data_IF_250356437547
#
_entry.id   IF_250356437547
#
_cell.length_a   1.000
_cell.length_b   1.000
_cell.length_c   1.000
_cell.angle_alpha   90.00
_cell.angle_beta   90.00
_cell.angle_gamma   90.00
#
_symmetry.space_group_name_H-M   'P 1'
#
loop_
_entity.id
_entity.type
_entity.pdbx_description
1 polymer ?
#
# COMPACT_ATOMS: atom_id res chain seq x y z
N UNK A 1 -2.19 -42.85 4.94
CA UNK A 1 -2.15 -41.47 5.93
C UNK A 1 -2.19 -40.37 4.82
N UNK A 2 -3.40 -40.09 4.45
CA UNK A 2 -3.47 -39.03 3.23
C UNK A 2 -4.56 -37.77 3.84
N UNK A 3 -3.71 -36.38 3.96
CA UNK A 3 -4.29 -35.39 4.45
C UNK A 3 -4.95 -34.36 3.27
N UNK A 4 -6.23 -34.17 3.67
CA UNK A 4 -7.43 -33.89 3.06
C UNK A 4 -7.42 -32.31 3.67
N UNK A 5 -6.60 -31.33 2.74
CA UNK A 5 -7.49 -30.18 2.91
C UNK A 5 -8.96 -29.76 2.63
N UNK A 6 -9.39 -29.38 4.00
CA UNK A 6 -10.82 -28.74 3.59
C UNK A 6 -10.81 -27.34 3.82
N UNK A 7 -10.42 -26.79 2.74
CA UNK A 7 -10.37 -25.13 2.56
C UNK A 7 -11.76 -24.34 1.91
N UNK A 8 -12.50 -25.12 1.72
CA UNK A 8 -13.64 -24.37 1.19
C UNK A 8 -14.92 -25.13 2.14
N UNK A 9 -15.63 -24.35 2.18
CA UNK A 9 -16.80 -24.32 3.35
C UNK A 9 -17.98 -25.18 2.18
N UNK A 10 -19.47 -25.24 2.33
CA UNK A 10 -20.48 -25.68 1.89
C UNK A 10 -20.93 -25.20 1.02
N UNK A 11 -21.04 -25.87 -0.72
CA UNK A 11 -21.08 -25.10 -1.71
C UNK A 11 -22.90 -24.79 -1.82
N UNK A 12 -23.21 -23.41 -2.68
CA UNK A 12 -24.54 -23.07 -2.93
C UNK A 12 -25.16 -23.96 -3.98
N UNK A 13 -25.92 -24.90 -3.62
CA UNK A 13 -26.64 -25.93 -4.50
C UNK A 13 -26.98 -24.75 -5.85
N UNK A 14 -26.59 -24.63 -6.91
CA UNK A 14 -27.46 -23.93 -8.15
C UNK A 14 -26.21 -23.12 -9.39
N UNK A 15 -25.28 -22.70 -8.30
CA UNK A 15 -24.09 -22.00 -9.06
C UNK A 15 -23.02 -23.20 -10.27
N UNK A 16 -22.60 -24.15 -9.82
CA UNK A 16 -22.23 -25.28 -11.13
C UNK A 16 -23.03 -26.21 -11.37
N UNK A 17 -22.57 -26.09 -12.91
CA UNK A 17 -23.12 -27.33 -13.76
C UNK A 17 -21.50 -28.31 -12.92
N UNK A 18 -21.96 -29.38 -12.60
CA UNK A 18 -20.86 -30.60 -12.47
C UNK A 18 -21.10 -31.25 -14.24
N UNK A 19 -20.34 -31.05 -15.33
CA UNK A 19 -19.86 -31.94 -15.82
C UNK A 19 -19.37 -32.52 -15.65
N UNK A 20 -19.49 -34.11 -15.11
CA UNK A 20 -19.13 -35.21 -15.17
C UNK A 20 -18.49 -35.68 -16.53
N UNK A 21 -17.49 -35.51 -17.03
CA UNK A 21 -16.24 -36.56 -18.04
C UNK A 21 -16.29 -37.35 -17.57
N UNK A 22 -17.13 -38.74 -17.93
CA UNK A 22 -17.17 -39.74 -17.49
C UNK A 22 -16.38 -40.66 -18.89
N UNK A 23 -15.49 -40.37 -19.79
CA UNK A 23 -14.72 -41.24 -20.43
C UNK A 23 -13.48 -40.68 -21.00
N UNK A 24 -12.05 -40.66 -20.04
CA UNK A 24 -10.89 -40.86 -20.45
C UNK A 24 -10.39 -42.13 -21.48
N UNK A 25 -11.04 -42.33 -22.21
CA UNK A 25 -10.37 -43.33 -22.94
C UNK A 25 -8.99 -43.48 -23.80
N UNK A 26 -7.89 -43.09 -23.07
CA UNK A 26 -6.79 -43.31 -23.90
C UNK A 26 -5.89 -43.49 -23.03
N UNK A 27 -5.86 -44.99 -22.95
CA UNK A 27 -4.79 -45.76 -22.16
C UNK A 27 -3.62 -45.35 -23.35
N UNK A 28 -2.68 -44.37 -23.11
CA UNK A 28 -1.45 -44.78 -23.75
C UNK A 28 -1.21 -45.66 -23.34
N UNK A 29 -0.63 -46.65 -23.72
CA UNK A 29 0.31 -47.67 -23.86
C UNK A 29 1.52 -47.99 -24.14
N UNK A 30 2.26 -47.60 -23.20
CA UNK A 30 3.92 -47.19 -23.39
C UNK A 30 4.72 -48.26 -24.77
N UNK A 31 4.14 -49.34 -25.06
CA UNK A 31 4.58 -50.35 -25.81
C UNK A 31 4.20 -49.90 -27.30
N UNK A 32 4.03 -48.99 -27.68
CA UNK A 32 3.62 -48.44 -29.14
C UNK A 32 4.20 -47.47 -29.99
N UNK A 33 5.24 -46.65 -29.29
CA UNK A 33 5.91 -45.53 -30.15
C UNK A 33 7.22 -46.35 -30.32
N UNK A 34 7.54 -47.22 -31.24
CA UNK A 34 8.67 -47.83 -32.40
C UNK A 34 7.98 -47.13 -33.78
N UNK A 35 7.67 -46.11 -33.92
CA UNK A 35 7.94 -45.77 -35.25
C UNK A 35 8.54 -44.49 -35.57
N UNK A 36 9.61 -44.76 -36.13
CA UNK A 36 10.97 -44.25 -36.63
C UNK A 36 10.26 -42.63 -37.16
N UNK A 37 10.33 -41.74 -36.33
CA UNK A 37 10.59 -40.53 -36.82
C UNK A 37 12.31 -40.35 -36.91
N UNK A 38 12.96 -40.42 -37.89
CA UNK A 38 14.33 -39.97 -37.89
C UNK A 38 14.27 -38.25 -37.57
N UNK A 39 14.56 -38.09 -35.92
CA UNK A 39 14.73 -36.96 -35.51
C UNK A 39 16.46 -36.60 -36.72
N UNK A 40 16.03 -35.44 -37.07
CA UNK A 40 17.20 -34.97 -37.75
C UNK A 40 17.72 -34.92 -37.13
N UNK A 41 19.44 -34.82 -36.93
CA UNK A 41 20.47 -34.56 -36.63
C UNK A 41 20.98 -33.36 -35.83
N UNK A 42 20.74 -33.16 -34.89
CA UNK A 42 20.94 -31.25 -34.73
C UNK A 42 21.86 -30.76 -35.61
N UNK A 43 22.74 -31.04 -35.53
CA UNK A 43 24.44 -31.06 -36.39
C UNK A 43 23.71 -30.63 -37.86
N UNK A 44 23.07 -31.45 -38.42
CA UNK A 44 22.52 -31.49 -39.87
C UNK A 44 21.13 -30.14 -39.81
N UNK A 45 20.53 -29.75 -39.36
CA UNK A 45 19.89 -28.38 -39.26
C UNK A 45 20.50 -27.86 -39.17
N UNK A 46 21.86 -27.17 -38.31
CA UNK A 46 22.63 -26.09 -38.22
C UNK A 46 23.50 -25.52 -39.67
N UNK A 47 23.79 -26.98 -39.74
CA UNK A 47 24.47 -26.94 -41.51
C UNK A 47 23.58 -26.45 -42.86
N UNK A 48 22.31 -26.67 -42.42
CA UNK A 48 21.20 -26.34 -43.10
C UNK A 48 20.09 -24.66 -43.38
N UNK A 49 21.32 -24.11 -41.97
CA UNK A 49 20.70 -22.98 -41.56
C UNK A 49 21.67 -21.62 -42.65
N UNK A 50 21.13 -21.52 -43.67
CA UNK A 50 21.81 -20.47 -45.11
C UNK A 50 22.54 -19.31 -44.04
N UNK A 51 23.97 -19.15 -43.68
CA UNK A 51 24.68 -18.36 -43.62
C UNK A 51 24.75 -16.63 -44.08
N UNK A 52 23.24 -16.58 -44.35
CA UNK A 52 23.12 -15.15 -44.71
C UNK A 52 22.07 -14.28 -43.70
N UNK A 53 22.13 -14.77 -42.23
CA UNK A 53 22.17 -13.71 -41.08
C UNK A 53 23.14 -12.78 -41.47
N UNK A 54 23.00 -11.66 -42.02
CA UNK A 54 23.94 -10.65 -41.78
C UNK A 54 24.53 -10.41 -40.66
N UNK A 55 25.90 -11.00 -40.64
CA UNK A 55 26.63 -10.20 -38.70
C UNK A 55 25.36 -8.80 -38.46
N UNK A 56 25.08 -8.72 -37.41
CA UNK A 56 24.30 -7.48 -36.93
C UNK A 56 25.49 -6.78 -36.93
N UNK A 57 25.61 -5.52 -37.44
CA UNK A 57 27.10 -5.11 -37.80
C UNK A 57 26.64 -4.36 -35.89
N UNK A 58 27.90 -3.85 -35.20
CA UNK A 58 28.14 -3.45 -34.28
C UNK A 58 27.45 -1.81 -34.16
N UNK A 59 26.60 -1.49 -35.37
CA UNK A 59 25.92 -0.06 -35.74
C UNK A 59 24.55 -0.45 -35.57
N UNK A 60 23.84 -1.64 -35.09
CA UNK A 60 22.18 -2.11 -35.24
C UNK A 60 22.39 -2.19 -33.53
N UNK A 61 23.38 -2.14 -32.79
CA UNK A 61 23.90 -1.72 -31.08
C UNK A 61 24.07 -0.72 -31.38
N UNK A 62 23.52 0.28 -31.98
CA UNK A 62 23.00 1.76 -31.44
C UNK A 62 22.24 1.61 -30.17
N UNK A 63 22.25 1.76 -28.97
CA UNK A 63 21.83 2.00 -27.97
C UNK A 63 20.72 3.42 -28.25
N UNK A 64 19.85 2.99 -28.30
CA UNK A 64 18.44 4.29 -28.29
C UNK A 64 19.79 5.18 -27.15
N UNK A 65 20.57 6.03 -27.75
CA UNK A 65 21.06 7.10 -27.17
C UNK A 65 19.26 8.14 -27.17
N UNK A 66 18.87 7.72 -26.17
CA UNK A 66 18.08 8.20 -25.41
C UNK A 66 18.83 10.04 -24.96
N UNK A 67 18.43 10.83 -25.93
CA UNK A 67 18.76 12.33 -25.19
C UNK A 67 18.82 12.66 -24.38
N UNK A 68 19.89 12.30 -23.08
CA UNK A 68 20.08 12.86 -22.09
C UNK A 68 19.68 14.71 -21.93
N UNK A 69 18.45 15.25 -22.36
CA UNK A 69 18.14 16.43 -22.12
C UNK A 69 18.61 16.81 -20.35
N UNK A 70 19.71 17.47 -20.66
CA UNK A 70 19.99 17.90 -19.47
C UNK A 70 19.12 18.27 -18.54
N UNK A 71 18.76 17.65 -17.88
CA UNK A 71 17.68 18.06 -16.28
C UNK A 71 18.22 19.16 -15.57
N UNK A 72 17.85 20.15 -15.71
CA UNK A 72 18.39 21.15 -14.35
C UNK A 72 18.09 20.42 -12.88
N UNK A 73 18.74 20.70 -11.90
CA UNK A 73 19.25 20.21 -10.65
C UNK A 73 17.54 20.40 -9.70
N UNK A 74 16.95 20.89 -10.10
CA UNK A 74 15.31 21.17 -9.44
C UNK A 74 14.46 20.29 -10.32
N UNK A 75 14.98 19.97 -10.87
CA UNK A 75 14.14 18.75 -12.35
C UNK A 75 14.44 17.20 -11.95
N UNK A 76 15.83 17.07 -11.51
CA UNK A 76 16.38 16.07 -10.78
C UNK A 76 15.98 15.69 -9.57
N UNK A 77 15.78 16.96 -8.53
CA UNK A 77 14.86 16.84 -7.06
C UNK A 77 13.69 17.00 -7.69
N UNK A 78 12.77 17.02 -8.18
CA UNK A 78 11.31 16.46 -8.00
C UNK A 78 11.46 15.23 -9.00
N UNK A 79 11.98 14.95 -9.84
CA UNK A 79 12.17 13.26 -10.20
C UNK A 79 12.23 12.70 -9.26
N UNK A 80 13.40 12.98 -8.17
CA UNK A 80 13.54 11.82 -6.83
C UNK A 80 12.41 11.99 -6.46
N UNK A 81 11.83 12.91 -5.79
CA UNK A 81 10.62 12.82 -4.84
C UNK A 81 9.36 12.11 -5.79
N UNK A 82 9.59 12.42 -7.34
CA UNK A 82 8.23 11.73 -7.76
C UNK A 82 8.53 9.98 -7.88
N UNK A 83 9.62 9.23 -7.67
CA UNK A 83 10.26 8.11 -8.00
C UNK A 83 10.28 7.54 -6.46
N UNK A 84 10.27 8.20 -5.58
CA UNK A 84 9.86 7.68 -4.16
C UNK A 84 8.32 8.22 -3.78
N UNK A 85 7.82 8.91 -4.45
CA UNK A 85 6.29 8.87 -4.25
C UNK A 85 5.37 7.80 -5.08
N UNK A 86 5.59 7.42 -5.90
CA UNK A 86 5.41 6.10 -6.91
C UNK A 86 5.36 4.92 -6.04
N UNK A 87 6.97 4.94 -5.23
CA UNK A 87 7.59 3.78 -4.67
C UNK A 87 6.52 3.95 -3.19
N UNK A 88 5.91 4.36 -2.71
CA UNK A 88 4.92 5.06 -1.60
C UNK A 88 5.63 5.20 -0.25
N UNK A 89 6.86 6.36 -0.74
CA UNK A 89 7.57 6.28 0.26
C UNK A 89 7.66 8.02 0.45
N UNK A 90 7.96 8.99 1.57
CA UNK A 90 8.27 10.03 1.59
C UNK A 90 9.29 10.51 1.91
N UNK A 91 10.09 11.76 1.22
CA UNK A 91 11.35 12.32 0.76
C UNK A 91 11.20 13.19 2.22
N UNK A 92 12.16 12.64 3.28
CA UNK A 92 12.58 13.34 4.92
C UNK A 92 13.63 14.67 4.12
N UNK A 93 13.05 16.07 4.83
CA UNK A 93 14.12 17.18 4.66
C UNK A 93 15.96 16.47 5.35
N UNK A 94 15.58 16.07 6.39
CA UNK A 94 16.76 15.84 7.21
C UNK A 94 17.70 14.78 6.42
N UNK A 95 17.03 13.97 5.50
CA UNK A 95 17.59 12.93 3.87
C UNK A 95 18.57 13.61 3.00
N UNK A 96 17.50 15.00 2.73
CA UNK A 96 18.42 16.03 1.37
C UNK A 96 19.43 16.90 1.89
N UNK A 97 19.01 17.37 2.79
CA UNK A 97 20.35 18.09 3.71
C UNK A 97 21.76 17.51 3.34
N UNK A 98 21.64 16.05 3.64
CA UNK A 98 22.77 15.26 3.80
C UNK A 98 23.26 14.98 2.59
N UNK A 99 23.01 15.01 1.08
CA UNK A 99 23.33 14.86 0.20
C UNK A 99 23.65 15.98 -0.45
N UNK A 100 22.29 17.50 -0.79
CA UNK A 100 23.11 18.66 -0.85
C UNK A 100 23.07 19.88 0.47
N UNK A 101 24.04 20.54 0.10
CA UNK A 101 24.12 21.84 1.16
C UNK A 101 23.28 22.86 1.27
N UNK A 102 23.46 23.19 -0.17
CA UNK A 102 22.43 24.27 -0.80
C UNK A 102 20.97 23.58 -1.28
N UNK A 103 20.10 22.97 -0.60
CA UNK A 103 19.07 22.36 -0.27
C UNK A 103 18.00 23.58 -0.45
N UNK A 104 18.10 24.40 0.03
CA UNK A 104 17.09 26.00 0.49
C UNK A 104 17.04 26.58 -0.42
N UNK A 105 18.02 26.76 -1.82
CA UNK A 105 18.14 27.46 -2.84
C UNK A 105 16.85 26.35 -4.24
N UNK A 106 17.61 25.36 -3.95
CA UNK A 106 16.61 24.41 -4.70
C UNK A 106 15.35 23.79 -4.01
N UNK A 107 15.44 24.12 -3.17
CA UNK A 107 13.48 24.36 -2.84
C UNK A 107 12.64 25.41 -2.80
N UNK A 108 13.54 26.48 -2.77
CA UNK A 108 12.95 27.66 -3.69
C UNK A 108 12.97 27.51 -5.12
N UNK A 109 13.54 27.02 -5.80
CA UNK A 109 13.31 27.76 -7.02
C UNK A 109 12.16 26.82 -7.64
N UNK A 110 12.58 24.88 -6.91
CA UNK A 110 11.42 24.24 -7.33
C UNK A 110 10.22 24.61 -6.78
N UNK A 111 9.75 25.69 -5.82
CA UNK A 111 8.41 26.13 -5.98
C UNK A 111 7.76 26.82 -7.05
N UNK A 112 8.94 27.99 -7.68
CA UNK A 112 8.79 28.66 -8.93
C UNK A 112 8.64 28.26 -9.88
N UNK A 113 9.23 26.83 -10.25
CA UNK A 113 9.31 25.99 -11.46
C UNK A 113 7.77 25.50 -11.65
N UNK A 114 7.23 26.22 -13.30
CA UNK A 114 5.72 25.72 -13.58
C UNK A 114 5.94 24.23 -13.20
N UNK A 115 6.87 23.28 -13.72
CA UNK A 115 6.82 21.48 -14.33
C UNK A 115 6.65 21.50 -13.00
N UNK A 116 6.79 21.79 -11.22
CA UNK A 116 6.77 21.08 -10.48
C UNK A 116 5.60 21.07 -9.44
N UNK A 117 5.12 21.84 -9.91
CA UNK A 117 3.95 22.18 -8.83
C UNK A 117 3.34 20.75 -8.47
N UNK A 118 3.58 19.82 -9.06
CA UNK A 118 2.62 18.64 -8.17
C UNK A 118 3.19 17.65 -6.78
N UNK A 119 4.64 18.72 -6.69
CA UNK A 119 5.18 18.36 -5.44
C UNK A 119 5.00 19.42 -4.25
N UNK A 120 4.77 18.67 -3.57
CA UNK A 120 3.93 19.48 -2.16
C UNK A 120 4.56 18.57 -0.52
N UNK A 121 4.66 19.56 0.32
CA UNK A 121 5.17 19.16 1.58
C UNK A 121 4.25 19.49 2.85
N UNK A 122 4.51 17.93 3.37
CA UNK A 122 3.99 18.10 4.67
C UNK A 122 4.39 17.95 6.35
N UNK A 123 4.03 18.79 7.08
CA UNK A 123 5.34 18.66 8.59
C UNK A 123 4.76 17.85 9.17
N UNK A 124 5.58 17.00 9.51
CA UNK A 124 5.74 16.01 10.58
C UNK A 124 6.07 16.02 11.61
N UNK A 125 6.06 15.67 13.04
CA UNK A 125 6.95 16.13 14.13
C UNK A 125 8.53 16.08 13.96
N UNK A 126 8.90 14.76 13.61
CA UNK A 126 10.67 14.65 13.19
C UNK A 126 10.71 15.72 12.12
N UNK A 127 10.36 16.00 10.94
CA UNK A 127 10.54 16.56 10.01
C UNK A 127 9.55 17.26 9.07
N UNK A 128 10.11 17.61 7.81
CA UNK A 128 9.18 18.26 6.84
C UNK A 128 9.21 17.15 5.75
N UNK A 129 8.37 16.40 5.26
CA UNK A 129 8.18 15.16 4.56
C UNK A 129 7.73 15.81 3.32
N UNK A 130 8.37 15.33 1.99
CA UNK A 130 7.83 15.57 0.54
C UNK A 130 7.22 15.03 -0.32
N UNK A 131 6.46 14.88 -1.11
CA UNK A 131 5.93 13.83 -2.01
C UNK A 131 5.41 14.58 -3.31
N UNK A 132 4.87 13.96 -4.21
CA UNK A 132 3.86 14.27 -5.18
C UNK A 132 2.61 14.08 -5.36
N UNK A 133 1.59 14.76 -5.49
CA UNK A 133 0.41 14.72 -5.31
C UNK A 133 -0.09 14.22 -6.48
N UNK A 134 0.46 13.99 -7.86
CA UNK A 134 0.37 13.18 -8.87
C UNK A 134 0.60 11.38 -8.55
N UNK A 135 1.24 11.09 -7.89
CA UNK A 135 1.61 10.02 -7.17
C UNK A 135 1.22 9.35 -6.14
N UNK A 136 0.61 10.24 -4.80
CA UNK A 136 0.56 10.15 -3.34
C UNK A 136 -0.76 11.10 -2.95
N UNK A 137 -1.84 10.85 -2.18
CA UNK A 137 -2.87 11.27 -1.79
C UNK A 137 -2.23 12.06 -0.49
N UNK A 138 -2.68 13.23 -0.48
CA UNK A 138 -2.25 14.22 0.62
C UNK A 138 -3.08 12.86 2.19
N UNK A 139 -4.50 12.35 2.32
CA UNK A 139 -4.28 11.34 3.18
C UNK A 139 -3.21 9.97 3.42
N UNK A 140 -2.90 9.74 2.32
CA UNK A 140 -1.82 8.60 2.35
C UNK A 140 0.00 9.56 3.20
N UNK A 141 -0.03 10.40 2.28
CA UNK A 141 1.37 11.12 2.91
C UNK A 141 0.81 11.60 4.26
N UNK A 142 0.01 12.11 4.90
CA UNK A 142 -0.35 12.22 6.50
C UNK A 142 -0.32 11.16 6.93
N UNK A 143 -0.56 10.14 7.06
CA UNK A 143 -0.92 8.50 7.40
C UNK A 143 0.85 8.51 7.40
N UNK A 144 1.40 8.18 6.06
CA UNK A 144 2.66 7.83 6.24
C UNK A 144 3.82 8.64 6.86
N UNK A 145 3.57 10.53 7.20
CA UNK A 145 4.38 11.04 7.84
C UNK A 145 4.56 10.40 9.74
N UNK A 146 3.02 10.47 10.02
CA UNK A 146 2.75 9.70 11.47
C UNK A 146 3.20 8.33 11.44
N UNK A 147 3.58 7.02 10.93
CA UNK A 147 4.28 6.52 11.09
C UNK A 147 5.57 6.56 10.88
N UNK A 148 6.01 7.67 10.19
CA UNK A 148 7.57 7.55 10.39
C UNK A 148 7.67 8.52 11.67
N UNK A 149 7.06 9.34 11.93
CA UNK A 149 7.22 10.13 13.00
C UNK A 149 6.95 8.93 14.65
N UNK A 150 6.38 7.82 14.23
CA UNK A 150 6.48 6.45 15.11
C UNK A 150 6.08 7.46 16.95
N UNK A 151 5.16 7.99 16.67
CA UNK A 151 4.53 9.06 18.01
C UNK A 151 2.87 8.20 18.13
N UNK A 152 3.03 6.86 19.28
CA UNK A 152 1.97 6.37 18.89
C UNK A 152 0.34 7.63 19.27
N UNK A 153 0.59 7.84 20.23
CA UNK A 153 0.32 8.54 21.17
C UNK A 153 -0.74 9.88 20.35
N UNK A 154 0.19 10.54 19.01
CA UNK A 154 -0.36 11.17 18.11
C UNK A 154 -0.67 10.51 16.96
N UNK A 155 -0.60 9.60 16.58
CA UNK A 155 -0.73 8.93 15.88
C UNK A 155 -2.21 8.75 16.17
N UNK A 156 -2.43 7.93 16.86
CA UNK A 156 -3.94 7.50 17.79
C UNK A 156 -4.44 8.71 17.60
N UNK A 157 -4.41 10.32 18.30
CA UNK A 157 -5.06 11.23 18.20
C UNK A 157 -5.33 11.66 17.02
N UNK A 158 -4.27 11.88 16.11
CA UNK A 158 -5.01 12.21 14.72
C UNK A 158 -5.55 11.45 13.89
N UNK A 159 -5.35 10.37 13.94
CA UNK A 159 -6.00 8.88 13.19
C UNK A 159 -7.94 9.26 13.85
N UNK A 160 -7.68 9.00 15.06
CA UNK A 160 -9.28 10.00 15.54
C UNK A 160 -9.51 11.09 15.48
N UNK A 161 -9.30 11.89 15.01
CA UNK A 161 -9.96 13.57 15.07
C UNK A 161 -10.72 13.66 13.07
N UNK A 162 -9.12 12.66 12.56
CA UNK A 162 -9.25 12.27 10.73
C UNK A 162 -10.85 12.00 10.68
N UNK A 163 -10.82 10.26 11.59
CA UNK A 163 -11.86 10.03 11.02
C UNK A 163 -13.46 10.54 11.57
N UNK A 164 -13.28 10.73 12.85
CA UNK A 164 -13.90 11.38 13.32
C UNK A 164 -15.12 12.74 12.46
N UNK A 165 -13.63 13.61 11.88
CA UNK A 165 -14.21 14.96 10.74
C UNK A 165 -14.19 14.41 9.33
N UNK A 166 -13.72 13.55 8.89
CA UNK A 166 -13.83 13.00 7.41
C UNK A 166 -14.94 11.54 7.36
N UNK A 167 -14.79 10.53 8.06
CA UNK A 167 -15.90 9.84 8.14
C UNK A 167 -16.68 9.69 9.14
N UNK A 168 -17.56 10.28 9.33
CA UNK A 168 -18.39 10.68 10.81
C UNK A 168 -18.39 9.00 11.84
N UNK A 169 -17.69 8.91 11.97
CA UNK A 169 -17.41 7.26 12.77
C UNK A 169 -16.69 6.96 14.31
N UNK A 170 -16.66 6.52 15.07
CA UNK A 170 -15.93 6.51 15.79
C UNK A 170 -14.61 5.36 15.64
N UNK A 171 -13.52 5.25 16.19
CA UNK A 171 -12.48 4.56 15.58
C UNK A 171 -12.09 3.57 16.99
N UNK A 172 -12.61 2.03 16.40
CA UNK A 172 -12.20 1.12 16.90
C UNK A 172 -10.87 0.47 17.42
N UNK A 173 -10.65 -0.11 18.77
CA UNK A 173 -8.67 0.14 19.32
C UNK A 173 -8.15 -0.70 18.12
N UNK A 174 -8.70 -2.00 17.72
CA UNK A 174 -8.54 -2.45 16.70
C UNK A 174 -8.05 -2.25 15.64
N UNK A 175 -8.40 -1.18 15.05
CA UNK A 175 -7.87 0.05 14.08
C UNK A 175 -6.41 -0.07 13.73
N UNK A 176 -5.77 -0.01 14.43
CA UNK A 176 -4.24 0.38 15.23
C UNK A 176 -3.47 -0.64 15.27
N UNK A 177 -3.99 -2.14 15.20
CA UNK A 177 -3.01 -3.41 14.95
C UNK A 177 -3.46 -3.90 13.09
N UNK A 178 -3.92 -3.39 12.99
CA UNK A 178 -4.26 -3.30 11.48
C UNK A 178 -3.21 -2.39 10.42
N UNK A 179 -3.10 -2.64 9.14
CA UNK A 179 -1.76 -2.35 8.57
C UNK A 179 -2.37 -0.88 8.28
N UNK A 180 -1.20 0.40 8.65
CA UNK A 180 0.19 0.35 8.52
C UNK A 180 0.83 0.29 9.47
N UNK A 181 -0.50 0.28 11.12
CA UNK A 181 0.26 0.75 12.66
C UNK A 181 0.80 -0.64 12.75
N UNK A 182 0.38 -2.11 13.02
CA UNK A 182 0.92 -2.73 13.33
C UNK A 182 0.95 -3.10 15.34
N UNK A 183 0.45 -2.06 15.63
CA UNK A 183 0.52 -1.88 17.19
C UNK A 183 -0.06 -2.99 18.13
N UNK A 184 0.41 -3.28 19.02
CA UNK A 184 0.52 -4.40 20.04
C UNK A 184 -0.65 -3.84 21.16
N UNK A 185 -1.69 -4.40 21.79
CA UNK A 185 -2.42 -4.10 22.75
C UNK A 185 -1.24 -3.11 23.93
N UNK A 186 -0.38 -3.95 24.38
CA UNK A 186 0.56 -2.87 25.11
C UNK A 186 0.77 -1.70 24.91
N UNK A 187 1.49 -1.17 22.99
CA UNK A 187 1.83 -0.60 22.88
C UNK A 187 0.60 0.52 22.81
N UNK A 188 -0.62 -0.05 22.44
CA UNK A 188 -1.89 0.88 22.32
C UNK A 188 -2.41 1.17 23.79
N UNK A 189 -2.40 0.31 25.18
CA UNK A 189 -2.73 1.19 26.36
C UNK A 189 -1.66 1.69 26.85
N UNK A 190 -0.44 1.61 26.45
CA UNK A 190 0.40 3.02 27.10
C UNK A 190 0.44 4.18 26.69
N UNK A 191 0.07 4.08 25.15
CA UNK A 191 -0.33 5.37 24.39
C UNK A 191 -1.48 6.35 24.97
N UNK A 192 -2.77 5.47 25.08
CA UNK A 192 -3.76 5.71 26.20
C UNK A 192 -3.64 6.16 27.61
N UNK A 193 -2.50 5.47 27.79
CA UNK A 193 -2.70 6.12 29.48
C UNK A 193 -2.07 7.94 28.93
N UNK A 194 -1.17 8.06 28.45
CA UNK A 194 -0.25 8.94 27.78
C UNK A 194 -1.28 10.59 27.13
N UNK A 195 -2.29 9.64 26.25
CA UNK A 195 -3.54 10.26 25.97
C UNK A 195 -4.53 10.76 26.82
N UNK A 196 -4.48 10.14 28.48
CA UNK A 196 -5.33 10.62 29.04
C UNK A 196 -4.76 11.68 29.92
N UNK A 197 -3.23 11.70 29.98
CA UNK A 197 -2.36 12.53 31.20
C UNK A 197 -2.28 14.29 30.42
N UNK A 198 -2.06 14.17 29.48
CA UNK A 198 -1.47 15.66 28.56
C UNK A 198 -3.29 15.94 27.81
N UNK A 199 -2.57 17.44 28.03
CA UNK A 199 -3.91 18.42 28.15
C UNK A 199 -3.93 18.36 26.43
N UNK A 200 -2.88 18.26 25.17
CA UNK A 200 -3.27 18.69 23.74
C UNK A 200 -4.38 17.31 23.28
N UNK A 201 -4.95 16.55 24.03
CA UNK A 201 -5.65 15.23 23.56
C UNK A 201 -6.75 15.14 24.00
N UNK A 202 -7.19 16.09 25.22
CA UNK A 202 -8.26 16.02 25.98
C UNK A 202 -9.65 16.25 25.39
N UNK A 203 -9.16 16.64 24.33
CA UNK A 203 -10.52 16.15 23.29
C UNK A 203 -10.96 14.72 23.01
N UNK A 204 -9.78 13.90 22.86
CA UNK A 204 -9.81 12.12 22.62
C UNK A 204 -10.57 11.70 24.13
N UNK A 205 -11.80 10.86 24.03
CA UNK A 205 -12.10 10.38 24.35
C UNK A 205 -12.80 8.45 24.18
N UNK A 206 -12.92 8.20 25.32
CA UNK A 206 -13.10 6.34 25.13
C UNK A 206 -14.35 6.24 25.20
N UNK A 207 -15.02 5.40 24.43
CA UNK A 207 -16.26 4.98 24.84
C UNK A 207 -16.42 3.18 24.61
N UNK A 208 -17.58 2.18 25.31
CA UNK A 208 -17.29 1.17 25.40
C UNK A 208 -19.10 0.77 24.78
N UNK A 209 -18.90 0.11 23.85
CA UNK A 209 -20.24 -0.06 23.31
C UNK A 209 -21.20 -2.13 24.29
N UNK A 210 -22.38 -1.30 23.82
CA UNK A 210 -22.78 -3.34 24.37
C UNK A 210 -22.47 -3.85 24.14
N UNK A 211 -21.86 -4.62 23.04
CA UNK A 211 -20.73 -5.52 22.45
C UNK A 211 -19.43 -5.06 23.14
N UNK A 212 -18.72 -4.81 24.08
CA UNK A 212 -17.70 -4.85 24.57
C UNK A 212 -16.61 -4.52 23.96
N UNK A 213 -16.98 -3.73 22.95
CA UNK A 213 -15.88 -2.91 21.57
C UNK A 213 -15.43 -2.04 22.29
N UNK A 214 -14.42 -1.43 22.42
CA UNK A 214 -13.71 -0.20 22.87
C UNK A 214 -13.50 0.85 21.70
N UNK A 215 -13.99 2.04 21.53
CA UNK A 215 -13.78 2.63 20.44
C UNK A 215 -13.44 4.29 21.26
N UNK A 216 -12.70 5.14 20.19
CA UNK A 216 -12.02 6.14 20.71
C UNK A 216 -12.50 7.20 19.52
N UNK A 217 -13.60 8.28 20.11
CA UNK A 217 -13.37 9.86 19.25
C UNK A 217 -13.05 11.15 19.68
N UNK A 218 -13.18 11.94 18.87
CA UNK A 218 -12.46 13.02 19.40
C UNK A 218 -14.14 14.18 19.47
N UNK A 219 -14.26 14.78 20.79
CA UNK A 219 -15.09 15.64 20.68
C UNK A 219 -14.89 17.49 20.27
N UNK A 220 -14.46 17.46 19.66
CA UNK A 220 -13.54 18.63 18.55
C UNK A 220 -14.79 17.79 17.53
N UNK A 221 -15.22 17.25 16.92
CA UNK A 221 -16.07 16.66 15.86
C UNK A 221 -17.16 15.92 16.72
N UNK A 222 -17.54 15.44 17.45
CA UNK A 222 -18.84 14.49 17.88
C UNK A 222 -19.08 14.69 19.39
N UNK A 223 -20.25 14.55 19.55
CA UNK A 223 -20.66 14.22 20.90
C UNK A 223 -20.99 12.52 21.14
N UNK A 224 -20.42 12.20 22.56
CA UNK A 224 -20.49 10.48 22.66
C UNK A 224 -22.25 10.25 22.66
N UNK A 225 -22.77 10.64 22.75
CA UNK A 225 -24.25 9.90 22.29
C UNK A 225 -24.51 9.77 20.76
N UNK A 226 -23.90 11.01 19.67
CA UNK A 226 -23.56 10.72 18.45
C UNK A 226 -22.78 9.48 17.82
N UNK A 227 -21.57 9.26 18.35
CA UNK A 227 -19.76 8.21 18.59
C UNK A 227 -20.90 7.18 18.81
N UNK A 228 -21.54 7.06 19.54
CA UNK A 228 -21.95 5.65 20.36
C UNK A 228 -23.10 4.92 19.54
N UNK A 229 -23.93 5.91 18.82
CA UNK A 229 -24.93 5.35 17.74
C UNK A 229 -24.13 4.84 16.59
N UNK A 230 -23.24 5.36 16.42
CA UNK A 230 -22.63 5.22 14.47
C UNK A 230 -21.26 3.95 15.36
N UNK A 231 -20.61 4.12 16.48
CA UNK A 231 -20.29 2.47 16.70
C UNK A 231 -21.37 1.30 16.67
N UNK A 232 -22.45 1.47 17.62
CA UNK A 232 -23.55 0.28 17.65
C UNK A 232 -24.09 0.04 16.22
N UNK A 233 -24.22 1.15 15.21
CA UNK A 233 -24.26 1.11 14.27
C UNK A 233 -23.68 0.27 13.13
N UNK A 234 -22.04 0.38 13.17
CA UNK A 234 -21.17 -0.11 12.57
C UNK A 234 -21.30 -2.12 13.49
N UNK A 235 -21.44 -2.17 14.18
CA UNK A 235 -21.64 -3.56 14.35
C UNK A 235 -22.39 -4.31 14.58
N UNK A 236 -23.73 -3.50 13.75
CA UNK A 236 -25.20 -4.15 13.70
C UNK A 236 -25.27 -4.42 12.65
N UNK A 237 -24.54 -3.89 11.71
CA UNK A 237 -24.49 -3.29 10.11
C UNK A 237 -25.93 -2.80 10.26
N UNK A 238 -25.71 -1.88 8.99
CA UNK A 238 -27.26 -1.56 8.31
C UNK A 238 -29.07 -2.63 8.27
N UNK A 239 -28.29 -3.65 8.62
CA UNK A 239 -29.92 -4.39 9.06
C UNK A 239 -29.47 -5.62 10.21
N UNK A 240 -28.51 -4.97 11.22
CA UNK A 240 -29.21 -5.42 13.16
C UNK A 240 -28.52 -6.62 13.17
N UNK A 241 -27.76 -7.42 12.18
CA UNK A 241 -27.15 -9.03 12.66
C UNK A 241 -25.71 -8.77 13.12
N UNK A 242 -25.47 -9.31 14.34
CA UNK A 242 -24.50 -9.49 15.51
C UNK A 242 -23.45 -10.12 14.06
N UNK A 243 -22.33 -9.81 13.76
CA UNK A 243 -21.04 -10.56 13.42
C UNK A 243 -20.72 -11.34 14.83
N UNK A 244 -21.39 -12.54 14.30
CA UNK A 244 -21.30 -13.82 14.69
C UNK A 244 -19.32 -14.00 15.07
N UNK A 245 -18.38 -14.05 16.00
CA UNK A 245 -17.01 -14.44 16.42
C UNK A 245 -17.26 -16.18 15.96
#
# INVERSE_FOLDING_TARGET
MEVKSLLFGPRKKGFAKEVELTDFSQEVNEDKLKEEEEKMDLMDYLDQLDEEESPLTSEELETEEAVEEEKSETELLADFIRLRSQAAHLTAKSSLEKEEPELEQLLEDLKNDEKCKDITSIRGEKDIYFYSKDFMSDNYAMIAALVEDNNLPRTIAEMVRWNCKTYPCATPLYYFKNSPYFYTDAQIERALMRIRQEEEYSDIQELTTGNNVRYLYSTLHMTEKYARALAEGVEYGEYGYRRSN
#
